data_IF_598969257388
#
_entry.id   IF_598969257388
#
_cell.length_a   1.000
_cell.length_b   1.000
_cell.length_c   1.000
_cell.angle_alpha   90.00
_cell.angle_beta   90.00
_cell.angle_gamma   90.00
#
_symmetry.space_group_name_H-M   'P 1'
#
loop_
_entity.id
_entity.type
_entity.pdbx_description
1 polymer ?
#
# COMPACT_ATOMS: atom_id res chain seq x y z
N UNK A 1 19.70 -18.52 -8.55
CA UNK A 1 18.98 -18.36 -7.31
C UNK A 1 17.94 -18.21 -7.61
N UNK A 2 16.73 -19.48 -7.41
CA UNK A 2 15.12 -19.06 -7.50
C UNK A 2 14.67 -18.06 -6.47
N UNK A 3 13.67 -17.66 -7.49
CA UNK A 3 12.76 -16.84 -6.36
C UNK A 3 11.93 -17.51 -5.69
N UNK A 4 12.13 -18.04 -4.13
CA UNK A 4 11.17 -18.70 -3.70
C UNK A 4 9.49 -18.32 -3.73
N UNK A 5 8.55 -19.20 -4.28
CA UNK A 5 7.06 -18.91 -4.32
C UNK A 5 7.04 -18.31 -2.82
N UNK A 6 7.32 -17.07 -2.32
CA UNK A 6 6.73 -16.42 -1.33
C UNK A 6 5.26 -16.28 -0.66
N UNK A 7 4.64 -16.16 -1.96
CA UNK A 7 3.11 -16.09 -1.83
C UNK A 7 2.36 -17.20 -1.92
N UNK A 8 1.16 -17.14 -1.21
CA UNK A 8 0.42 -18.31 -0.85
C UNK A 8 -1.36 -17.74 -0.90
N UNK A 9 -2.46 -18.70 -1.03
CA UNK A 9 -3.82 -18.18 -0.90
C UNK A 9 -4.29 -17.25 0.27
N UNK A 10 -3.43 -17.43 1.42
CA UNK A 10 -3.13 -16.17 2.41
C UNK A 10 -2.82 -14.74 1.87
N UNK A 11 -2.24 -14.61 0.96
CA UNK A 11 -0.89 -13.32 1.22
C UNK A 11 -1.87 -12.31 0.42
N UNK A 12 -2.04 -11.18 1.37
CA UNK A 12 -3.03 -10.36 0.76
C UNK A 12 -2.33 -9.07 0.52
N UNK A 13 -2.75 -7.81 -0.25
CA UNK A 13 -2.59 -6.85 -0.69
C UNK A 13 -3.21 -5.23 -0.47
N UNK A 14 -2.40 -4.92 0.63
CA UNK A 14 -3.35 -3.32 0.55
C UNK A 14 -3.18 -2.49 -0.19
N UNK A 15 -3.46 -2.13 -1.12
CA UNK A 15 -2.95 -0.88 -2.22
C UNK A 15 -3.69 0.61 -2.10
N UNK A 16 -3.23 1.82 -2.12
CA UNK A 16 -3.52 2.76 -2.21
C UNK A 16 -3.47 3.67 -3.00
N UNK A 17 -4.05 4.40 -3.98
CA UNK A 17 -3.37 5.18 -5.05
C UNK A 17 -3.71 6.37 -4.61
N UNK A 18 -2.62 7.11 -4.62
CA UNK A 18 -2.19 8.83 -4.61
C UNK A 18 -2.16 9.93 -6.03
N UNK A 19 -2.26 11.12 -5.89
CA UNK A 19 -2.15 12.24 -6.69
C UNK A 19 -1.76 13.34 -6.00
N UNK A 20 -0.40 13.71 -6.54
CA UNK A 20 0.00 15.05 -6.15
C UNK A 20 -0.42 15.98 -6.78
N UNK A 21 -1.32 16.91 -6.93
CA UNK A 21 -1.73 18.10 -7.49
C UNK A 21 -0.73 18.88 -7.87
N UNK A 22 -0.86 19.48 -9.55
CA UNK A 22 -0.28 20.73 -9.56
C UNK A 22 -0.30 21.43 -8.85
N UNK A 23 0.95 22.46 -8.36
CA UNK A 23 1.10 23.54 -7.45
C UNK A 23 1.51 23.21 -5.96
N UNK A 24 1.11 21.61 -5.47
CA UNK A 24 2.26 20.78 -4.26
C UNK A 24 3.69 20.12 -4.18
N UNK A 25 3.79 20.97 -3.24
CA UNK A 25 5.35 19.79 -3.05
C UNK A 25 5.86 18.43 -2.95
N UNK A 26 5.65 18.47 -4.18
CA UNK A 26 6.18 16.65 -4.32
C UNK A 26 7.11 16.41 -4.06
N UNK A 27 8.31 16.97 -3.74
CA UNK A 27 9.84 16.95 -2.92
C UNK A 27 9.11 16.34 -1.83
N UNK A 28 8.76 16.92 -1.05
CA UNK A 28 9.11 17.58 0.59
C UNK A 28 7.13 15.81 0.69
N UNK A 29 6.17 15.34 -0.24
CA UNK A 29 5.88 14.52 -0.39
C UNK A 29 6.54 13.50 -0.37
N UNK A 30 7.54 13.03 -1.53
CA UNK A 30 8.56 12.03 -1.53
C UNK A 30 9.22 11.60 -0.71
N UNK A 31 9.76 12.68 -0.16
CA UNK A 31 11.09 12.85 1.20
C UNK A 31 10.29 12.46 2.62
N UNK A 32 8.78 12.51 2.59
CA UNK A 32 7.72 12.66 3.75
C UNK A 32 6.90 11.11 3.43
N UNK A 33 6.66 10.87 2.36
CA UNK A 33 5.55 9.82 2.40
C UNK A 33 5.30 8.94 3.00
N UNK A 34 5.51 8.06 4.11
CA UNK A 34 5.28 7.49 5.26
C UNK A 34 3.79 8.17 5.81
N UNK A 35 4.16 9.35 6.32
CA UNK A 35 3.33 10.65 6.41
C UNK A 35 2.39 10.80 5.80
N UNK A 36 2.27 11.23 5.06
CA UNK A 36 1.70 11.92 3.88
C UNK A 36 0.80 10.53 3.58
N UNK A 37 0.96 9.37 2.90
CA UNK A 37 0.31 8.18 2.48
C UNK A 37 -0.43 7.28 4.07
N UNK A 38 -0.23 8.12 5.12
CA UNK A 38 -0.72 7.46 6.22
C UNK A 38 0.08 6.08 6.48
N UNK A 39 1.03 5.67 5.60
CA UNK A 39 1.51 4.21 5.83
C UNK A 39 2.60 3.50 7.75
N UNK A 40 2.71 4.67 8.05
CA UNK A 40 2.87 4.70 9.57
C UNK A 40 1.24 4.05 10.28
N UNK A 41 0.69 4.33 10.07
CA UNK A 41 -0.79 3.27 10.87
C UNK A 41 -0.63 2.17 10.46
N UNK A 42 -0.05 1.45 9.21
CA UNK A 42 -0.19 0.02 9.09
C UNK A 42 0.82 -0.08 9.71
N UNK A 43 1.81 0.38 9.78
CA UNK A 43 2.86 -0.08 11.24
C UNK A 43 2.60 -0.15 12.33
N UNK A 44 1.51 0.85 13.13
CA UNK A 44 1.12 0.80 14.54
C UNK A 44 -0.25 -0.06 14.51
N UNK A 45 -0.74 -0.32 13.67
CA UNK A 45 -2.28 -1.00 14.04
C UNK A 45 -2.53 -2.34 13.14
N UNK A 46 -1.56 -2.57 12.31
CA UNK A 46 -1.63 -3.69 11.85
C UNK A 46 -1.68 -5.14 12.42
N UNK A 47 -2.09 -5.72 13.21
CA UNK A 47 -1.63 -7.24 13.85
C UNK A 47 -0.81 -7.79 13.16
N UNK A 48 -0.01 -7.93 14.45
CA UNK A 48 1.66 -9.29 13.87
C UNK A 48 1.00 -10.27 13.04
N UNK A 49 0.01 -10.67 13.39
CA UNK A 49 -0.64 -12.15 12.93
C UNK A 49 -0.60 -12.05 11.24
N UNK A 50 -1.53 -10.43 11.03
CA UNK A 50 -1.44 -10.50 9.08
C UNK A 50 0.32 -10.73 8.40
N UNK A 51 1.27 -11.32 9.62
CA UNK A 51 2.33 -11.04 8.93
C UNK A 51 2.91 -9.94 7.27
N UNK A 52 2.72 -8.65 8.04
CA UNK A 52 3.71 -7.34 7.14
C UNK A 52 4.76 -8.22 6.72
N UNK A 53 5.28 -8.32 5.39
CA UNK A 53 6.11 -8.19 4.76
C UNK A 53 7.11 -7.18 4.25
N UNK A 54 6.35 -6.19 3.63
CA UNK A 54 6.77 -5.10 2.44
C UNK A 54 5.73 -4.06 2.90
N UNK A 55 5.90 -3.27 2.65
CA UNK A 55 5.38 -1.46 2.97
C UNK A 55 6.48 -1.00 1.46
N UNK A 56 5.72 -0.66 0.29
CA UNK A 56 6.54 -0.06 -0.92
C UNK A 56 5.90 1.10 -1.03
N UNK A 57 6.02 2.33 -1.78
CA UNK A 57 5.25 3.49 -2.23
C UNK A 57 6.31 3.54 -3.93
N UNK A 58 5.41 3.21 -4.67
CA UNK A 58 5.65 3.36 -6.36
C UNK A 58 5.49 4.06 -7.12
N UNK A 59 6.33 5.22 -7.78
CA UNK A 59 5.99 6.16 -8.29
C UNK A 59 5.78 5.55 -9.94
N UNK A 60 4.73 6.09 -10.68
CA UNK A 60 4.40 6.34 -11.74
C UNK A 60 5.40 7.15 -12.77
N UNK A 61 5.81 6.15 -14.02
CA UNK A 61 6.74 6.31 -14.63
C UNK A 61 6.03 7.30 -15.85
N UNK A 62 5.06 7.67 -16.06
CA UNK A 62 4.25 7.82 -16.77
C UNK A 62 4.82 9.17 -17.47
N UNK A 63 5.44 9.03 -18.80
CA UNK A 63 5.92 10.21 -19.13
C UNK A 63 4.41 11.89 -19.93
N UNK A 64 3.50 11.30 -19.99
CA UNK A 64 2.18 11.79 -20.41
C UNK A 64 1.47 11.73 -18.90
N UNK A 65 1.26 12.95 -18.60
CA UNK A 65 -0.25 12.65 -17.45
C UNK A 65 0.45 13.01 -16.14
N UNK A 66 -0.49 12.88 -15.08
CA UNK A 66 -0.38 13.55 -13.82
C UNK A 66 0.40 12.29 -12.95
N UNK A 67 1.54 12.82 -12.02
CA UNK A 67 2.25 12.06 -11.53
C UNK A 67 1.51 10.68 -10.30
N UNK A 68 1.19 10.06 -10.40
CA UNK A 68 0.91 8.90 -9.57
C UNK A 68 1.37 7.81 -8.63
N UNK A 69 1.16 7.80 -7.14
CA UNK A 69 1.87 7.43 -6.78
C UNK A 69 1.06 5.84 -6.07
N UNK A 70 1.57 4.64 -5.65
CA UNK A 70 0.88 3.62 -5.17
C UNK A 70 1.52 3.25 -4.19
N UNK A 71 0.63 2.87 -3.29
CA UNK A 71 1.49 2.57 -2.03
C UNK A 71 0.93 1.05 -2.08
N UNK A 72 1.94 0.32 -1.82
CA UNK A 72 1.82 -1.00 -1.49
C UNK A 72 2.30 -1.65 -0.17
N UNK A 73 0.93 -2.76 0.40
CA UNK A 73 1.29 -3.23 1.36
C UNK A 73 1.49 -5.03 1.46
N UNK A 74 2.08 -5.52 1.61
CA UNK A 74 2.14 -6.93 1.63
C UNK A 74 2.28 -7.80 2.54
N UNK A 75 1.12 -8.46 2.97
CA UNK A 75 1.00 -9.54 4.05
C UNK A 75 0.81 -10.78 3.76
N UNK A 76 1.21 -11.50 4.71
CA UNK A 76 1.53 -13.21 4.37
C UNK A 76 0.32 -14.08 4.35
N UNK A 77 -0.13 -13.18 5.59
CA UNK A 77 -1.96 -13.51 6.09
C UNK A 77 -3.09 -13.13 6.06
N UNK A 78 -3.07 -11.19 5.34
CA UNK A 78 -4.25 -10.84 5.37
C UNK A 78 -5.20 -11.15 4.90
N UNK A 79 -5.35 -12.30 3.84
CA UNK A 79 -6.60 -12.71 3.38
C UNK A 79 -6.82 -14.28 4.09
N UNK A 80 -6.77 -14.45 5.55
CA UNK A 80 -6.94 -15.30 5.99
C UNK A 80 -8.22 -14.49 7.59
N UNK A 81 -7.66 -13.49 7.11
CA UNK A 81 -8.84 -12.14 8.16
C UNK A 81 -8.82 -10.96 7.44
N UNK A 82 -9.95 -10.25 6.91
CA UNK A 82 -9.39 -9.09 6.27
C UNK A 82 -10.41 -7.84 7.26
N UNK A 83 -10.54 -8.25 8.20
CA UNK A 83 -10.98 -7.49 9.34
C UNK A 83 -9.97 -6.77 10.23
N UNK A 84 -8.88 -7.24 10.38
CA UNK A 84 -7.48 -6.55 10.70
C UNK A 84 -7.20 -5.58 10.06
N UNK A 85 -7.76 -4.95 8.86
CA UNK A 85 -7.68 -3.93 8.31
C UNK A 85 -8.76 -2.64 8.61
N UNK A 86 -9.69 -3.31 9.03
CA UNK A 86 -10.73 -1.85 9.43
C UNK A 86 -10.51 -0.68 10.13
N UNK A 87 -9.79 -0.75 10.55
CA UNK A 87 -8.60 0.84 11.13
C UNK A 87 -7.95 1.18 9.93
N UNK A 88 -7.38 0.41 9.30
CA UNK A 88 -6.20 0.72 8.47
C UNK A 88 -6.69 1.97 7.71
N UNK A 89 -7.48 1.05 6.80
CA UNK A 89 -8.62 1.20 5.17
C UNK A 89 -9.23 2.71 5.56
N UNK A 90 -9.66 2.95 6.53
CA UNK A 90 -10.40 4.45 6.76
C UNK A 90 -9.04 5.68 7.00
N UNK A 91 -8.10 5.04 7.88
CA UNK A 91 -7.14 5.78 7.76
C UNK A 91 -6.22 6.31 6.78
N UNK A 92 -6.29 5.16 5.74
CA UNK A 92 -5.56 5.19 4.54
C UNK A 92 -6.50 6.39 3.79
N UNK A 93 -7.72 6.28 3.81
CA UNK A 93 -8.68 6.72 3.10
C UNK A 93 -8.93 8.48 3.38
N UNK A 94 -8.77 8.52 4.50
CA UNK A 94 -8.45 9.63 4.90
C UNK A 94 -7.46 11.13 4.91
N UNK A 95 -6.49 10.16 3.57
CA UNK A 95 -4.97 10.86 3.34
C UNK A 95 -5.19 11.41 1.70
N UNK A 96 -6.38 11.34 1.13
CA UNK A 96 -6.48 12.32 -0.29
C UNK A 96 -6.33 10.84 -1.18
N UNK A 97 -6.44 9.84 -0.40
CA UNK A 97 -6.02 8.60 -1.76
C UNK A 97 -7.52 8.84 -2.71
N UNK A 98 -6.85 8.67 -4.01
CA UNK A 98 -7.90 8.71 -4.88
C UNK A 98 -8.62 6.75 -4.95
N UNK A 99 -7.81 6.06 -4.45
CA UNK A 99 -8.93 4.54 -4.04
C UNK A 99 -7.63 3.76 -3.26
N UNK A 100 -8.44 3.11 -2.51
CA UNK A 100 -8.14 2.28 -1.56
C UNK A 100 -8.81 1.08 -1.25
N UNK A 101 -7.96 -0.78 -1.76
CA UNK A 101 -8.82 -1.66 -1.65
C UNK A 101 -7.22 -2.96 -1.20
N UNK A 102 -8.48 -3.80 -1.00
CA UNK A 102 -7.58 -4.99 -0.35
C UNK A 102 -7.63 -5.90 -1.71
N UNK A 103 -6.20 -6.84 -2.46
CA UNK A 103 -6.73 -7.56 -3.58
C UNK A 103 -5.69 -9.13 -3.06
N UNK A 104 -5.89 -9.62 -3.82
CA UNK A 104 -5.62 -11.13 -3.85
C UNK A 104 -4.67 -11.46 -4.69
N UNK A 105 -3.07 -11.83 -4.78
CA UNK A 105 -2.75 -12.21 -6.18
C UNK A 105 -3.10 -13.31 -7.09
N UNK A 106 -3.45 -12.83 -8.75
CA UNK A 106 -4.27 -13.95 -9.08
C UNK A 106 -2.92 -14.79 -9.50
N UNK A 107 -1.71 -14.73 -10.13
CA UNK A 107 -1.18 -15.45 -10.91
C UNK A 107 0.35 -15.30 -10.30
N UNK A 108 1.08 -16.15 -9.57
CA UNK A 108 2.14 -16.30 -9.28
C UNK A 108 3.25 -16.13 -10.09
N UNK A 109 4.40 -15.25 -10.99
CA UNK A 109 5.27 -15.75 -11.98
C UNK A 109 6.44 -15.80 -11.33
#
# INVERSE_FOLDING_TARGET
>A
MSLLKTQSSSTGYMVSVYKVFEGDDREKFERNWLYWTGARMIYRYLPQAAGLRRISLHKSLSPKGDKMYILLCECANLLSDVTVCALILPALRARLTGYTGIFRPLQTF
#
